data_IF_521484197467
#
_entry.id   IF_521484197467
#
_cell.length_a   1.000
_cell.length_b   1.000
_cell.length_c   1.000
_cell.angle_alpha   90.00
_cell.angle_beta   90.00
_cell.angle_gamma   90.00
#
_symmetry.space_group_name_H-M   'P 1'
#
loop_
_entity.id
_entity.type
_entity.pdbx_description
1 polymer ?
#
# COMPACT_ATOMS: atom_id res chain seq x y z
N UNK A 1 -5.77 -13.91 16.56
CA UNK A 1 -5.42 -12.51 16.91
C UNK A 1 -5.39 -11.75 15.97
N UNK A 2 -5.94 -10.39 15.40
CA UNK A 2 -6.04 -9.98 14.07
C UNK A 2 -4.78 -8.76 14.72
N UNK A 3 -3.66 -8.84 13.54
CA UNK A 3 -3.09 -7.60 13.68
C UNK A 3 -3.08 -6.39 12.90
N UNK A 4 -2.95 -5.62 13.67
CA UNK A 4 -3.42 -4.17 12.56
C UNK A 4 -2.10 -2.97 12.93
N UNK A 5 -1.43 -3.47 11.54
CA UNK A 5 -0.40 -2.41 11.65
C UNK A 5 -0.14 -1.34 10.85
N UNK A 6 0.02 -0.13 11.03
CA UNK A 6 0.01 1.78 10.69
C UNK A 6 1.31 1.60 9.67
N UNK A 7 1.28 2.20 8.46
CA UNK A 7 2.16 2.57 7.13
C UNK A 7 2.25 4.18 7.14
N UNK A 8 2.90 4.96 8.05
CA UNK A 8 2.91 6.02 7.36
C UNK A 8 3.67 6.49 5.81
N UNK A 9 3.25 8.02 5.61
CA UNK A 9 4.08 8.38 4.22
C UNK A 9 3.45 7.65 3.02
N UNK A 10 2.54 7.23 2.58
CA UNK A 10 1.70 6.31 1.72
C UNK A 10 1.69 7.63 0.66
N UNK A 11 1.18 8.80 0.68
CA UNK A 11 0.84 9.41 -0.66
C UNK A 11 0.67 11.39 0.05
N UNK A 12 1.47 12.02 -0.99
CA UNK A 12 2.13 13.73 -0.82
C UNK A 12 0.54 14.15 -0.57
N UNK A 13 -1.06 13.83 -0.96
CA UNK A 13 -2.05 14.48 -1.08
C UNK A 13 -3.11 13.32 -0.78
N UNK A 14 -4.19 13.31 -0.67
CA UNK A 14 -5.36 12.01 -0.52
C UNK A 14 -5.35 11.27 -0.93
N UNK A 15 -5.57 10.26 -0.33
CA UNK A 15 -5.92 8.84 -1.31
C UNK A 15 -7.07 8.38 -1.65
N UNK A 16 -7.97 8.40 -2.54
CA UNK A 16 -8.97 8.36 -3.28
C UNK A 16 -9.20 6.41 -3.37
N UNK A 17 -8.70 5.42 -3.43
CA UNK A 17 -8.81 4.46 -3.70
C UNK A 17 -8.11 3.33 -3.11
N UNK A 18 -7.87 1.98 -2.92
CA UNK A 18 -7.04 1.03 -2.43
C UNK A 18 -8.11 0.29 -2.63
N UNK A 19 -7.40 -1.30 -3.48
CA UNK A 19 -7.42 -2.70 -4.00
C UNK A 19 -6.32 -3.51 -3.52
N UNK A 20 -6.75 -4.55 -3.03
CA UNK A 20 -6.05 -5.53 -2.95
C UNK A 20 -6.21 -6.58 -3.91
N UNK A 21 -4.93 -7.65 -4.22
CA UNK A 21 -4.49 -8.33 -5.10
C UNK A 21 -5.41 -9.71 -4.51
N UNK A 22 -5.79 -10.66 -5.43
CA UNK A 22 -6.62 -11.64 -5.23
C UNK A 22 -5.77 -12.23 -4.28
N UNK A 23 -4.82 -12.52 -3.98
CA UNK A 23 -3.98 -13.63 -2.66
C UNK A 23 -3.55 -12.35 -1.51
N UNK A 24 -3.95 -11.44 -1.32
CA UNK A 24 -4.18 -10.08 -0.36
C UNK A 24 -2.72 -9.92 -0.03
N UNK A 25 -1.49 -10.21 -0.83
CA UNK A 25 -0.29 -9.75 -0.23
C UNK A 25 -0.13 -8.78 -1.42
N UNK A 26 -0.42 -8.17 -2.05
CA UNK A 26 -0.08 -6.70 -2.78
C UNK A 26 -1.47 -6.06 -2.56
N UNK A 27 -1.22 -4.71 -2.36
CA UNK A 27 -2.35 -3.37 -2.04
C UNK A 27 -1.91 -2.44 -3.73
N UNK A 28 -2.60 -1.78 -4.10
CA UNK A 28 -2.46 -0.65 -4.81
C UNK A 28 -3.41 0.43 -4.08
N UNK A 29 -2.60 1.52 -4.38
CA UNK A 29 -2.99 2.76 -3.54
C UNK A 29 -3.57 3.80 -4.98
N UNK A 30 -4.14 4.78 -5.24
CA UNK A 30 -4.51 5.78 -5.83
C UNK A 30 -4.95 6.80 -5.10
N UNK A 31 -3.40 8.19 -5.48
CA UNK A 31 -3.84 9.65 -4.85
C UNK A 31 -4.12 10.31 -5.86
N UNK A 32 -4.04 12.02 -5.71
CA UNK A 32 -4.22 13.02 -5.73
C UNK A 32 -3.06 13.14 -6.22
N UNK A 33 -2.15 13.11 -5.49
CA UNK A 33 -0.26 13.33 -5.62
C UNK A 33 -0.01 12.90 -7.46
N UNK A 34 -0.99 12.17 -7.84
CA UNK A 34 -1.04 11.60 -9.21
C UNK A 34 0.58 10.41 -9.59
N UNK A 35 0.02 9.51 -8.41
CA UNK A 35 1.02 8.66 -8.42
C UNK A 35 0.24 7.45 -8.31
N UNK A 36 -0.08 6.08 -8.15
CA UNK A 36 -0.43 4.92 -8.12
C UNK A 36 0.73 4.04 -7.33
N UNK A 37 0.74 3.80 -6.25
CA UNK A 37 2.03 3.16 -5.36
C UNK A 37 1.29 1.81 -5.13
N UNK A 38 2.20 0.83 -5.19
CA UNK A 38 1.98 -0.83 -5.08
C UNK A 38 3.05 -0.99 -3.59
N UNK A 39 2.36 -1.86 -3.20
CA UNK A 39 2.63 -2.19 -1.69
C UNK A 39 2.58 -4.10 -2.03
N UNK A 40 3.81 -4.21 -1.19
CA UNK A 40 3.91 -5.73 -1.24
C UNK A 40 3.93 -6.36 0.51
N UNK A 41 3.82 -6.88 0.63
CA UNK A 41 2.96 -7.53 2.25
C UNK A 41 4.40 -8.62 2.56
N UNK A 42 4.91 -8.43 3.75
CA UNK A 42 5.99 -9.36 3.93
C UNK A 42 5.84 -9.57 5.27
N UNK A 43 5.15 -11.28 4.84
CA UNK A 43 4.71 -12.08 5.65
C UNK A 43 5.97 -12.36 7.08
N UNK A 44 7.28 -12.33 6.50
CA UNK A 44 8.39 -12.23 7.82
C UNK A 44 8.67 -11.28 8.48
N UNK A 45 8.10 -9.87 8.49
CA UNK A 45 8.26 -8.78 8.90
C UNK A 45 6.88 -8.42 9.62
N UNK A 46 5.63 -8.83 8.96
CA UNK A 46 4.57 -8.30 9.10
C UNK A 46 4.91 -6.65 8.91
N UNK A 47 5.09 -6.44 7.60
CA UNK A 47 5.17 -5.44 7.39
C UNK A 47 4.64 -4.99 5.86
N UNK A 48 4.19 -3.68 5.23
CA UNK A 48 4.00 -3.08 3.72
C UNK A 48 5.11 -2.61 3.65
N UNK A 49 5.76 -2.68 2.68
CA UNK A 49 6.48 -1.95 1.68
C UNK A 49 6.09 -1.70 0.23
N UNK A 50 6.63 -0.20 0.38
CA UNK A 50 6.40 -0.17 -1.32
C UNK A 50 7.37 -0.13 -2.48
N UNK A 51 7.12 -0.93 -2.86
CA UNK A 51 7.66 -1.68 -4.25
C UNK A 51 7.98 -0.69 -5.58
N UNK A 52 6.46 -0.20 -5.88
CA UNK A 52 6.64 0.69 -7.22
C UNK A 52 6.03 2.17 -6.68
N UNK A 53 6.11 3.15 -7.61
CA UNK A 53 5.73 4.37 -7.31
C UNK A 53 5.87 5.13 -8.90
N UNK A 54 4.70 4.50 -9.21
CA UNK A 54 4.50 4.79 -10.29
C UNK A 54 3.65 6.39 -10.98
N UNK A 55 4.04 7.03 -12.14
CA UNK A 55 3.47 8.46 -12.12
C UNK A 55 2.39 8.00 -13.28
#
# INVERSE_FOLDING_TARGET
>A
MNQVTKFDGTHEDLIHDVAFNYYGNRLATCSSDQKIKIWDYNETDGVWETNFSIK
#
